data_IF_516545156205
#
_entry.id   IF_516545156205
#
_cell.length_a   1.000
_cell.length_b   1.000
_cell.length_c   1.000
_cell.angle_alpha   90.00
_cell.angle_beta   90.00
_cell.angle_gamma   90.00
#
_symmetry.space_group_name_H-M   'P 1'
#
loop_
_entity.id
_entity.type
_entity.pdbx_description
1 polymer ?
#
# COMPACT_ATOMS: atom_id res chain seq x y z
N UNK A 1 -18.66 22.48 -6.98
CA UNK A 1 -17.88 23.43 -6.71
C UNK A 1 -16.70 22.57 -7.27
N UNK A 2 -15.78 23.11 -7.78
CA UNK A 2 -14.54 22.62 -8.47
C UNK A 2 -13.45 22.63 -7.52
N UNK A 3 -12.54 21.91 -7.76
CA UNK A 3 -10.94 21.89 -6.81
C UNK A 3 -10.15 20.69 -7.87
N UNK A 4 -8.77 21.07 -7.07
CA UNK A 4 -7.71 20.06 -7.72
C UNK A 4 -6.97 19.68 -6.51
N UNK A 5 -6.29 18.67 -6.41
CA UNK A 5 -5.27 18.31 -5.89
C UNK A 5 -4.08 19.14 -5.50
N UNK A 6 -3.49 19.55 -4.87
CA UNK A 6 -2.18 20.74 -4.91
C UNK A 6 -1.27 19.77 -4.41
N UNK A 7 -1.36 18.65 -3.65
CA UNK A 7 0.08 18.05 -2.48
C UNK A 7 -0.04 16.45 -2.39
N UNK A 8 0.65 15.95 -2.43
CA UNK A 8 1.26 14.45 -2.50
C UNK A 8 0.73 14.34 -1.50
N UNK A 9 0.04 12.69 -1.61
CA UNK A 9 -0.51 11.83 -0.58
C UNK A 9 0.10 10.64 0.48
N UNK A 10 -0.14 11.04 1.70
CA UNK A 10 0.39 10.37 2.71
C UNK A 10 -0.68 8.80 2.52
N UNK A 11 0.01 8.00 2.63
CA UNK A 11 -1.13 6.43 2.30
C UNK A 11 -1.00 5.70 3.85
N UNK A 12 -1.75 6.04 4.74
CA UNK A 12 -1.85 5.29 5.69
C UNK A 12 -2.57 3.81 5.14
N UNK A 13 -2.50 2.86 6.65
CA UNK A 13 -2.33 1.75 5.76
C UNK A 13 -2.53 0.66 7.56
N UNK A 14 -4.10 0.38 7.05
CA UNK A 14 -4.52 -0.01 8.12
C UNK A 14 -5.45 -1.82 8.17
N UNK A 15 -5.11 -2.57 9.48
CA UNK A 15 -5.41 -3.80 9.19
C UNK A 15 -7.18 -3.93 9.29
N UNK A 16 -7.44 -5.33 8.79
CA UNK A 16 -8.85 -5.14 7.96
C UNK A 16 -10.08 -5.05 9.52
N UNK A 17 -9.47 -4.82 10.52
CA UNK A 17 -10.00 -4.52 12.06
C UNK A 17 -9.85 -3.15 12.18
N UNK A 18 -9.39 -2.34 11.29
CA UNK A 18 -9.24 -0.82 11.17
C UNK A 18 -8.08 -0.63 12.26
N UNK A 19 -7.48 -0.43 12.80
CA UNK A 19 -5.83 -0.91 13.61
C UNK A 19 -4.73 -0.15 12.18
N UNK A 20 -4.35 0.61 12.63
CA UNK A 20 -3.41 1.42 11.87
C UNK A 20 -2.03 0.48 11.94
N UNK A 21 -1.54 0.17 11.05
CA UNK A 21 -0.32 -0.46 10.68
C UNK A 21 1.01 0.09 10.41
N UNK A 22 0.69 1.12 9.42
CA UNK A 22 2.05 2.04 8.94
C UNK A 22 1.11 2.82 8.06
N UNK A 23 2.22 4.07 7.94
CA UNK A 23 2.13 5.33 7.02
C UNK A 23 3.29 5.31 6.20
N UNK A 24 3.18 5.28 4.79
CA UNK A 24 4.12 5.03 3.36
C UNK A 24 3.75 6.92 3.11
N UNK A 25 4.96 7.60 3.54
CA UNK A 25 4.94 9.08 2.89
C UNK A 25 5.66 9.36 1.53
N UNK A 26 4.63 9.75 0.63
CA UNK A 26 4.75 10.33 -0.59
C UNK A 26 6.30 11.01 -0.70
N UNK A 27 6.37 11.61 0.04
CA UNK A 27 7.67 13.10 -0.13
C UNK A 27 9.06 12.28 0.42
N UNK A 28 8.67 11.07 0.46
CA UNK A 28 10.07 10.12 0.61
C UNK A 28 10.13 9.08 -0.23
N UNK A 29 9.78 9.76 -1.86
CA UNK A 29 10.23 8.93 -3.35
C UNK A 29 9.54 8.01 -3.62
N UNK A 30 8.35 7.50 -2.70
CA UNK A 30 7.10 6.59 -3.36
C UNK A 30 5.89 7.63 -3.97
N UNK A 31 6.32 6.66 -5.01
CA UNK A 31 5.00 6.88 -5.84
C UNK A 31 3.71 6.20 -6.22
N UNK A 32 2.88 6.95 -5.98
CA UNK A 32 1.19 5.98 -6.05
C UNK A 32 0.42 6.04 -7.28
N UNK A 33 0.51 5.23 -8.28
CA UNK A 33 0.27 4.34 -9.52
C UNK A 33 -1.11 3.92 -9.44
N UNK A 34 -2.25 4.62 -10.09
CA UNK A 34 -3.20 3.48 -9.96
C UNK A 34 -3.48 3.18 -11.64
N UNK A 35 -3.77 1.85 -11.65
CA UNK A 35 -4.25 1.20 -12.98
C UNK A 35 -5.07 0.51 -13.09
N UNK A 36 -6.20 0.90 -14.07
CA UNK A 36 -7.45 0.11 -14.35
C UNK A 36 -7.15 -1.06 -15.48
N UNK A 37 -7.29 -2.30 -15.21
CA UNK A 37 -7.24 -3.70 -15.77
C UNK A 37 -8.53 -3.95 -16.34
N UNK A 38 -8.70 -3.42 -17.79
CA UNK A 38 -9.82 -3.85 -18.45
C UNK A 38 -9.30 -5.30 -19.39
N UNK A 39 -9.28 -6.13 -18.57
CA UNK A 39 -10.14 -7.88 -19.06
C UNK A 39 -10.64 -8.25 -18.04
N UNK A 40 -11.69 -8.40 -17.75
CA UNK A 40 -12.50 -9.75 -16.94
C UNK A 40 -12.60 -9.33 -16.06
N UNK A 41 -12.87 -8.43 -15.00
CA UNK A 41 -13.22 -7.74 -14.33
C UNK A 41 -12.05 -6.49 -13.71
N UNK A 42 -13.47 -5.40 -13.44
CA UNK A 42 -12.23 -3.47 -13.09
C UNK A 42 -11.52 -3.99 -11.87
N UNK A 43 -10.36 -4.51 -11.77
CA UNK A 43 -10.13 -4.31 -10.47
C UNK A 43 -8.84 -3.34 -10.74
N UNK A 44 -8.69 -2.47 -9.68
CA UNK A 44 -7.51 -1.13 -9.91
C UNK A 44 -6.68 -1.93 -9.08
N UNK A 45 -5.18 -1.55 -9.40
CA UNK A 45 -4.32 -1.42 -8.74
C UNK A 45 -3.45 -0.10 -8.36
N UNK A 46 -3.31 -0.08 -7.26
CA UNK A 46 -2.46 1.02 -6.68
C UNK A 46 -1.05 0.44 -5.84
N UNK A 47 -0.02 0.66 -7.20
CA UNK A 47 1.16 0.20 -7.31
C UNK A 47 2.24 1.28 -6.67
N UNK A 48 3.06 0.72 -5.28
CA UNK A 48 3.83 1.70 -4.60
C UNK A 48 5.31 1.56 -4.61
N UNK A 49 6.38 2.16 -4.78
CA UNK A 49 7.41 2.54 -4.96
C UNK A 49 7.91 2.88 -3.56
N UNK A 50 8.42 2.10 -2.56
CA UNK A 50 9.12 2.32 -1.68
C UNK A 50 10.79 2.65 -1.70
N UNK A 51 11.39 3.12 -1.76
CA UNK A 51 12.97 3.45 -1.81
C UNK A 51 13.60 2.65 -0.41
N UNK A 52 12.45 2.49 0.66
CA UNK A 52 13.09 2.12 2.10
C UNK A 52 12.32 1.22 2.69
N UNK A 53 12.55 -0.25 3.07
CA UNK A 53 12.11 -1.36 3.60
C UNK A 53 11.32 -0.73 4.57
N UNK A 54 10.52 -0.11 4.92
CA UNK A 54 8.73 -0.55 6.09
C UNK A 54 9.24 -1.90 6.46
N UNK A 55 9.83 -1.91 7.90
CA UNK A 55 9.57 -3.08 8.69
C UNK A 55 8.48 -3.39 9.14
N UNK A 56 7.81 -2.51 9.77
CA UNK A 56 5.98 -3.00 9.66
C UNK A 56 5.12 -3.39 9.06
N UNK A 57 6.06 -2.41 7.81
CA UNK A 57 4.79 -3.24 6.25
C UNK A 57 5.03 -4.41 6.14
N UNK A 58 6.46 -4.94 6.09
CA UNK A 58 7.50 -6.58 6.28
C UNK A 58 6.82 -6.84 7.00
N UNK A 59 6.50 -6.66 8.30
CA UNK A 59 6.04 -7.84 9.53
C UNK A 59 4.45 -7.91 9.07
N UNK A 60 3.35 -7.15 8.40
CA UNK A 60 2.19 -7.40 8.45
C UNK A 60 1.80 -8.37 6.61
N UNK A 61 3.00 -8.14 6.08
CA UNK A 61 2.89 -8.62 5.11
C UNK A 61 3.65 -10.60 5.21
N UNK A 62 4.44 -10.40 6.15
CA UNK A 62 5.07 -11.81 6.45
C UNK A 62 4.49 -12.47 7.42
N UNK A 63 4.67 -13.68 7.88
CA UNK A 63 4.76 -14.79 9.24
C UNK A 63 6.03 -14.07 9.95
N UNK A 64 5.83 -14.08 10.94
CA UNK A 64 6.70 -14.11 12.21
C UNK A 64 6.94 -15.91 12.34
N UNK A 65 8.34 -16.25 12.10
CA UNK A 65 8.56 -17.52 11.85
C UNK A 65 8.99 -17.94 13.66
N UNK A 66 8.86 -19.18 13.92
CA UNK A 66 9.46 -19.50 15.12
C UNK A 66 11.00 -20.09 14.81
N UNK A 67 12.40 -19.65 15.74
CA UNK A 67 13.61 -19.47 15.11
C UNK A 67 13.77 -21.19 15.35
N UNK A 68 14.10 -21.89 14.05
CA UNK A 68 14.79 -23.69 13.70
C UNK A 68 15.99 -23.68 14.72
N UNK A 69 16.61 -24.47 14.20
CA UNK A 69 18.10 -24.72 15.16
C UNK A 69 19.00 -24.16 13.96
N UNK A 70 18.35 -24.65 12.58
CA UNK A 70 19.08 -24.13 11.51
C UNK A 70 19.53 -22.43 11.52
N UNK A 71 17.66 -21.49 12.49
CA UNK A 71 18.15 -20.21 11.92
C UNK A 71 18.65 -19.59 13.48
N UNK A 72 19.18 -20.47 14.27
CA UNK A 72 19.88 -20.40 15.35
C UNK A 72 21.61 -20.37 15.17
N UNK A 73 21.16 -20.69 14.13
CA UNK A 73 23.20 -20.59 13.17
C UNK A 73 23.28 -19.44 12.48
N UNK A 74 22.05 -18.89 12.02
CA UNK A 74 22.29 -17.72 11.57
C UNK A 74 22.96 -16.80 11.82
N UNK A 75 22.98 -16.31 13.54
CA UNK A 75 23.54 -15.92 14.08
C UNK A 75 22.88 -14.79 15.28
N UNK A 76 22.89 -13.56 15.86
CA UNK A 76 21.83 -13.14 16.68
C UNK A 76 21.33 -11.81 15.87
N UNK A 77 20.18 -12.84 15.15
CA UNK A 77 19.23 -11.81 14.05
C UNK A 77 18.13 -11.87 15.04
N UNK A 78 17.52 -10.60 15.67
CA UNK A 78 16.70 -10.69 16.61
C UNK A 78 15.32 -10.94 16.12
N UNK A 79 15.50 -10.63 15.04
CA UNK A 79 13.75 -11.13 14.43
C UNK A 79 14.02 -11.64 12.88
N UNK A 80 13.48 -12.70 13.12
CA UNK A 80 13.37 -12.74 11.00
C UNK A 80 11.47 -12.92 10.74
N UNK A 81 11.44 -12.85 9.59
CA UNK A 81 10.26 -12.30 8.69
C UNK A 81 10.47 -13.09 7.65
N UNK A 82 9.21 -13.70 7.38
CA UNK A 82 9.21 -15.42 6.19
C UNK A 82 8.10 -14.99 5.09
N UNK A 83 8.28 -14.62 4.61
CA UNK A 83 7.27 -14.62 3.14
C UNK A 83 7.46 -15.96 2.55
N UNK A 84 5.79 -16.97 3.01
CA UNK A 84 5.69 -17.73 1.60
C UNK A 84 4.95 -17.53 0.59
N UNK A 85 4.76 -18.85 -0.38
CA UNK A 85 4.36 -18.09 -1.56
C UNK A 85 2.35 -18.17 -0.63
N UNK A 86 2.25 -16.99 -0.47
CA UNK A 86 0.85 -16.05 -0.31
C UNK A 86 -0.04 -15.99 -1.38
N UNK A 87 -0.93 -17.16 -1.33
CA UNK A 87 -2.05 -17.23 -2.79
C UNK A 87 -3.23 -16.71 -2.23
N UNK A 88 -3.55 -15.68 -1.45
CA UNK A 88 -4.49 -14.67 -1.08
C UNK A 88 -4.48 -13.31 -0.88
N UNK A 89 -3.44 -13.43 -0.63
CA UNK A 89 -2.94 -11.58 -0.13
C UNK A 89 -3.74 -11.48 1.59
N UNK A 90 -2.85 -10.11 2.17
CA UNK A 90 -3.39 -10.00 2.94
C UNK A 90 -4.10 -8.90 2.70
N UNK A 91 -5.88 -8.55 3.46
CA UNK A 91 -6.35 -8.15 3.17
C UNK A 91 -6.44 -6.65 4.21
N UNK A 92 -6.57 -5.46 4.09
CA UNK A 92 -6.40 -4.15 4.62
C UNK A 92 -7.08 -2.89 4.41
N UNK A 93 -6.97 -1.77 5.07
CA UNK A 93 -8.12 -0.10 4.57
C UNK A 93 -6.92 0.45 4.32
N UNK A 94 -7.04 1.66 3.15
CA UNK A 94 -6.57 2.70 2.98
C UNK A 94 -7.17 3.64 3.26
N UNK A 95 -6.49 4.55 3.44
CA UNK A 95 -6.56 6.00 3.46
C UNK A 95 -5.51 7.36 3.11
N UNK A 96 -6.11 7.56 1.83
CA UNK A 96 -4.80 8.83 1.24
C UNK A 96 -5.34 10.00 1.86
N UNK A 97 -4.57 10.56 2.16
CA UNK A 97 -4.81 12.10 3.07
C UNK A 97 -3.67 13.09 2.40
N UNK A 98 -4.78 14.33 1.85
CA UNK A 98 -3.57 15.87 1.44
C UNK A 98 -3.93 16.41 1.38
N UNK A 99 -4.24 17.90 0.48
CA UNK A 99 -4.20 19.10 0.48
C UNK A 99 -5.24 19.60 -0.89
N UNK A 100 -6.31 19.44 -0.61
CA UNK A 100 -7.63 20.06 -2.02
C UNK A 100 -7.17 21.48 -2.16
N UNK A 101 -7.61 22.21 -3.17
CA UNK A 101 -7.75 23.40 -3.35
C UNK A 101 -8.84 23.87 -4.20
N UNK A 102 -9.72 25.13 -3.91
CA UNK A 102 -10.77 24.57 -4.55
C UNK A 102 -10.68 26.06 -5.55
N UNK A 103 -11.16 25.66 -6.68
CA UNK A 103 -10.87 26.52 -8.42
C UNK A 103 -11.69 28.35 -7.66
N UNK A 104 -12.76 28.05 -7.08
CA UNK A 104 -13.21 29.77 -7.44
C UNK A 104 -12.85 30.14 -6.22
N UNK A 105 -12.43 29.64 -5.32
CA UNK A 105 -12.60 30.76 -3.84
C UNK A 105 -10.24 31.05 -3.88
N UNK A 106 -9.81 29.85 -4.18
CA UNK A 106 -8.56 29.32 -3.84
C UNK A 106 -8.05 28.92 -2.61
N UNK A 107 -8.97 28.45 -1.83
CA UNK A 107 -9.27 28.26 -0.27
C UNK A 107 -8.43 27.02 -0.49
N UNK A 108 -7.65 26.63 0.60
CA UNK A 108 -7.47 25.02 0.41
C UNK A 108 -7.82 24.48 1.65
N UNK A 109 -8.04 22.95 1.50
CA UNK A 109 -8.90 22.55 2.43
C UNK A 109 -8.42 20.67 2.66
N UNK A 110 -8.59 19.96 3.74
CA UNK A 110 -7.90 18.80 3.94
C UNK A 110 -9.37 17.99 2.66
N UNK A 111 -8.33 16.54 2.19
CA UNK A 111 -9.13 15.90 1.57
C UNK A 111 -8.74 14.84 2.11
N UNK A 112 -9.43 13.67 2.10
CA UNK A 112 -9.08 12.24 2.52
C UNK A 112 -10.31 11.79 1.39
N UNK A 113 -9.31 10.40 1.17
CA UNK A 113 -9.60 9.27 0.28
C UNK A 113 -9.49 7.90 1.11
N UNK A 114 -10.84 7.50 1.34
CA UNK A 114 -10.82 6.38 2.34
C UNK A 114 -11.06 5.12 0.80
N UNK A 115 -10.37 4.32 1.16
CA UNK A 115 -10.58 2.65 0.05
C UNK A 115 -10.75 1.57 1.39
N UNK A 116 -11.95 1.30 1.16
CA UNK A 116 -12.38 0.47 2.56
C UNK A 116 -12.08 -1.11 2.40
N UNK A 117 -11.66 -1.88 1.46
CA UNK A 117 -11.63 -2.84 0.88
C UNK A 117 -10.49 -3.43 0.14
N UNK A 118 -9.37 -3.74 0.58
CA UNK A 118 -8.11 -4.01 -0.36
C UNK A 118 -7.37 -5.12 -0.08
N UNK A 119 -6.57 -5.86 -0.97
CA UNK A 119 -5.96 -6.78 -0.66
C UNK A 119 -4.54 -6.60 -1.08
N UNK A 120 -3.45 -6.40 -0.15
CA UNK A 120 -1.85 -6.25 -0.82
C UNK A 120 -1.55 -7.87 -0.59
N UNK A 121 -0.92 -7.36 -2.24
CA UNK A 121 -0.12 -8.18 -2.83
C UNK A 121 1.48 -8.14 -2.58
N UNK A 122 1.94 -9.14 -2.76
CA UNK A 122 3.57 -9.27 -2.57
C UNK A 122 4.17 -9.35 -4.19
N UNK A 123 4.57 -8.15 -4.45
CA UNK A 123 5.77 -8.76 -5.52
C UNK A 123 7.37 -8.43 -5.32
N UNK A 124 7.49 -8.69 -4.58
CA UNK A 124 9.04 -8.68 -4.26
C UNK A 124 9.85 -9.62 -5.27
N UNK A 125 10.62 -8.57 -5.81
CA UNK A 125 11.24 -9.20 -7.05
C UNK A 125 13.02 -8.48 -6.37
N UNK A 126 13.63 -9.26 -5.69
CA UNK A 126 14.95 -9.32 -5.17
C UNK A 126 16.17 -9.24 -6.41
N UNK A 127 16.31 -8.25 -7.60
CA UNK A 127 17.08 -8.06 -8.61
C UNK A 127 18.14 -8.04 -7.96
N UNK A 128 19.88 -7.89 -8.61
CA UNK A 128 20.61 -8.22 -8.39
C UNK A 128 21.61 -6.77 -9.64
N UNK A 129 22.46 -6.37 -9.43
CA UNK A 129 23.22 -4.95 -9.86
C UNK A 129 22.91 -4.82 -11.15
N UNK A 130 22.26 -5.94 -12.19
CA UNK A 130 22.89 -6.03 -13.43
C UNK A 130 21.37 -6.08 -14.76
N UNK A 131 20.21 -6.03 -13.37
CA UNK A 131 19.01 -6.11 -14.36
C UNK A 131 18.11 -4.79 -14.18
N UNK A 132 17.15 -4.98 -14.77
CA UNK A 132 16.26 -2.90 -14.75
C UNK A 132 15.74 -3.83 -12.96
N UNK A 133 15.91 -2.56 -11.97
CA UNK A 133 14.76 -2.68 -10.69
C UNK A 133 13.60 -2.91 -10.91
N UNK A 134 13.13 -3.30 -10.61
CA UNK A 134 11.35 -3.07 -10.06
C UNK A 134 11.16 -2.20 -10.43
N UNK A 135 9.96 -1.25 -11.36
CA UNK A 135 9.66 -0.13 -10.91
C UNK A 135 8.72 0.22 -10.21
N UNK A 136 8.48 -0.84 -9.16
CA UNK A 136 7.44 -0.91 -8.01
C UNK A 136 7.74 -2.48 -6.70
N UNK A 137 8.04 -2.03 -5.48
CA UNK A 137 7.94 -2.84 -4.51
C UNK A 137 6.91 -3.88 -4.16
N UNK A 138 5.76 -3.56 -4.28
CA UNK A 138 4.41 -4.04 -3.92
C UNK A 138 3.55 -3.46 -4.56
N UNK A 139 2.06 -3.84 -4.57
CA UNK A 139 0.67 -3.26 -5.22
C UNK A 139 -0.34 -4.00 -4.22
N UNK A 140 -1.50 -3.29 -4.17
CA UNK A 140 -2.62 -2.78 -3.79
C UNK A 140 -3.36 -3.59 -4.48
N UNK A 141 -4.22 -4.70 -4.64
CA UNK A 141 -5.72 -5.38 -5.40
C UNK A 141 -6.68 -4.33 -4.64
N UNK A 142 -7.18 -3.33 -5.30
CA UNK A 142 -8.34 -3.26 -5.25
C UNK A 142 -9.21 -3.51 -5.62
N UNK A 143 -10.21 -4.76 -4.86
CA UNK A 143 -11.13 -5.45 -5.03
C UNK A 143 -12.49 -4.79 -5.83
N UNK A 144 -13.13 -4.84 -6.98
CA UNK A 144 -14.02 -4.17 -7.49
C UNK A 144 -15.51 -5.15 -6.42
N UNK A 145 -16.00 -3.90 -6.18
CA UNK A 145 -17.40 -4.07 -5.16
C UNK A 145 -16.93 -4.51 -3.75
N UNK A 146 -17.02 -3.50 -2.41
CA UNK A 146 -17.16 -3.40 -1.17
C UNK A 146 -19.14 -4.09 -0.92
N UNK A 147 -19.43 -3.99 -0.37
CA UNK A 147 -20.57 -4.89 -0.03
C UNK A 147 -22.37 -4.01 -0.40
N UNK A 148 -22.02 -2.20 -1.15
CA UNK A 148 -21.92 -1.28 -1.46
C UNK A 148 -22.34 -1.07 -3.26
N UNK A 149 -21.21 -1.59 -3.72
CA UNK A 149 -20.44 -1.35 -5.05
C UNK A 149 -19.59 0.01 -5.16
N UNK A 150 -19.53 0.41 -4.15
CA UNK A 150 -18.54 1.84 -3.95
C UNK A 150 -17.21 1.30 -4.21
N UNK A 151 -16.21 1.79 -5.04
CA UNK A 151 -14.91 1.65 -4.89
C UNK A 151 -13.69 2.58 -3.84
N UNK A 152 -14.05 3.42 -3.34
CA UNK A 152 -13.65 4.66 -2.78
C UNK A 152 -14.91 5.63 -2.40
N UNK A 153 -14.36 6.57 -0.90
CA UNK A 153 -14.97 7.50 -0.56
C UNK A 153 -14.10 8.99 -0.62
N UNK A 154 -14.38 10.00 -1.11
CA UNK A 154 -13.57 11.33 -0.99
C UNK A 154 -14.20 12.13 0.07
N UNK A 155 -13.51 12.48 1.10
CA UNK A 155 -13.89 13.32 1.71
C UNK A 155 -13.43 14.99 1.65
N UNK A 156 -14.31 15.32 1.91
CA UNK A 156 -13.86 17.31 1.94
C UNK A 156 -14.70 18.16 2.31
#
# INVERSE_FOLDING_TARGET
MKFGFIDVFDLHMFDAKGNHVTTIESLLESQLHFELQSLRGSNMRLFIKDTMMDTKLLEFMGRKAEKSDYEKMLGKTSRTISFGAQKEGTYCKLILSGVGRELSSGEDFDMTIEIPKVSLKQNLNLKGKSGATSDFDFFFDISTINDKDDLFHIHY
#
